data_IF_654809051834
#
_entry.id   IF_654809051834
#
_cell.length_a   1.000
_cell.length_b   1.000
_cell.length_c   1.000
_cell.angle_alpha   90.00
_cell.angle_beta   90.00
_cell.angle_gamma   90.00
#
_symmetry.space_group_name_H-M   'P 1'
#
loop_
_entity.id
_entity.type
_entity.pdbx_description
1 polymer ?
#
# COMPACT_ATOMS: atom_id res chain seq x y z
N UNK A 1 -32.85 8.65 -0.06
CA UNK A 1 -33.43 10.03 -0.67
C UNK A 1 -32.82 11.38 0.49
N UNK A 2 -31.74 11.90 0.45
CA UNK A 2 -30.97 12.75 1.42
C UNK A 2 -31.73 13.58 1.66
N UNK A 3 -32.32 14.65 2.66
CA UNK A 3 -32.99 15.58 2.88
C UNK A 3 -32.64 16.41 2.03
N UNK A 4 -34.41 16.92 1.79
CA UNK A 4 -34.35 18.14 0.88
C UNK A 4 -34.96 19.46 2.00
N UNK A 5 -34.46 20.25 1.76
CA UNK A 5 -34.98 21.87 2.57
C UNK A 5 -35.49 22.71 1.92
N UNK A 6 -36.33 23.78 2.55
CA UNK A 6 -36.61 24.82 1.84
C UNK A 6 -35.75 26.09 1.74
N UNK A 7 -36.47 27.15 1.08
CA UNK A 7 -35.49 28.05 1.32
C UNK A 7 -35.84 28.58 2.43
N UNK A 8 -36.74 28.60 3.29
CA UNK A 8 -36.80 29.11 4.45
C UNK A 8 -35.74 28.51 5.92
N UNK A 9 -35.53 27.17 5.63
CA UNK A 9 -34.70 26.31 6.12
C UNK A 9 -32.80 26.83 5.57
N UNK A 10 -32.87 27.11 4.88
CA UNK A 10 -31.46 27.40 4.23
C UNK A 10 -31.17 29.10 4.17
N UNK A 11 -32.33 30.11 4.68
CA UNK A 11 -32.16 31.13 5.37
C UNK A 11 -31.93 30.76 6.47
N UNK A 12 -32.28 30.79 7.20
CA UNK A 12 -32.21 29.99 9.13
C UNK A 12 -30.55 29.54 9.44
N UNK A 13 -30.73 28.37 8.26
CA UNK A 13 -28.78 27.63 8.11
C UNK A 13 -27.93 28.90 8.13
N UNK A 14 -28.17 29.38 7.28
CA UNK A 14 -27.06 30.80 6.28
C UNK A 14 -26.98 32.08 7.67
N UNK A 15 -28.21 32.11 8.19
CA UNK A 15 -28.34 33.21 8.97
C UNK A 15 -28.56 34.61 8.08
N UNK A 16 -29.18 34.62 6.87
CA UNK A 16 -29.49 35.72 6.10
C UNK A 16 -31.27 35.68 5.90
N UNK A 17 -31.50 36.79 4.81
CA UNK A 17 -33.31 36.83 4.62
C UNK A 17 -33.09 35.78 3.23
N UNK A 18 -34.69 35.34 3.17
CA UNK A 18 -35.04 34.69 1.72
C UNK A 18 -34.64 35.27 0.43
N UNK A 19 -34.96 36.13 0.55
CA UNK A 19 -34.41 37.18 -0.66
C UNK A 19 -32.65 36.85 -1.61
N UNK A 20 -31.80 36.99 -0.19
CA UNK A 20 -30.77 36.80 -0.35
C UNK A 20 -30.24 35.48 -0.65
N UNK A 21 -31.13 34.43 -0.10
CA UNK A 21 -30.84 32.95 -0.94
C UNK A 21 -30.87 32.61 -2.20
N UNK A 22 -32.10 33.39 -2.94
CA UNK A 22 -32.17 33.47 -4.38
C UNK A 22 -31.27 34.10 -5.27
N UNK A 23 -30.67 35.28 -4.35
CA UNK A 23 -29.48 35.87 -5.20
C UNK A 23 -27.96 35.00 -5.07
N UNK A 24 -28.11 34.31 -4.06
CA UNK A 24 -27.10 33.53 -4.02
C UNK A 24 -27.02 32.27 -5.37
N UNK A 25 -28.25 31.84 -5.39
CA UNK A 25 -28.89 31.10 -6.57
C UNK A 25 -28.44 31.23 -7.95
N UNK A 26 -28.88 32.78 -8.04
CA UNK A 26 -28.24 33.34 -9.39
C UNK A 26 -26.82 33.60 -9.43
N UNK A 27 -26.75 34.12 -8.44
CA UNK A 27 -25.27 35.24 -8.82
C UNK A 27 -24.27 34.17 -8.82
N UNK A 28 -24.32 33.31 -7.16
CA UNK A 28 -23.24 32.80 -6.48
C UNK A 28 -23.13 30.80 -6.58
N UNK A 29 -24.38 30.47 -7.86
CA UNK A 29 -24.40 29.30 -8.13
C UNK A 29 -24.51 28.12 -6.72
N UNK A 30 -25.49 28.96 -5.62
CA UNK A 30 -25.75 28.24 -4.88
C UNK A 30 -27.16 26.55 -5.05
N UNK A 31 -26.78 25.62 -4.79
CA UNK A 31 -26.84 24.17 -5.90
C UNK A 31 -28.86 24.12 -5.34
N UNK A 32 -29.60 23.95 -6.30
CA UNK A 32 -30.89 24.27 -5.96
C UNK A 32 -31.44 23.24 -7.24
N UNK A 33 -32.59 22.37 -6.43
CA UNK A 33 -33.81 22.20 -8.11
C UNK A 33 -35.12 23.16 -7.56
N UNK A 34 -35.43 23.02 -8.82
CA UNK A 34 -36.90 24.14 -9.25
C UNK A 34 -37.82 22.76 -9.25
N UNK A 35 -39.04 22.24 -8.00
CA UNK A 35 -40.07 21.99 -8.59
C UNK A 35 -41.26 22.39 -7.96
N UNK A 36 -42.15 22.46 -8.92
CA UNK A 36 -43.72 22.94 -9.06
C UNK A 36 -43.33 24.74 -8.69
N UNK A 37 -42.26 25.32 -8.78
CA UNK A 37 -42.41 26.90 -8.70
C UNK A 37 -41.53 26.75 -7.36
N UNK A 38 -41.51 25.72 -6.63
CA UNK A 38 -40.52 26.04 -5.25
C UNK A 38 -39.18 25.70 -5.79
N UNK A 39 -38.40 26.27 -4.46
CA UNK A 39 -36.91 26.03 -5.01
C UNK A 39 -36.98 24.93 -3.60
N UNK A 40 -36.00 23.98 -3.45
CA UNK A 40 -35.60 22.33 -2.83
C UNK A 40 -34.39 22.25 -3.04
N UNK A 41 -33.64 22.09 -1.72
CA UNK A 41 -32.26 22.18 -1.89
C UNK A 41 -31.84 20.51 -0.88
N UNK A 42 -30.96 20.44 -1.67
CA UNK A 42 -30.34 19.15 -0.86
C UNK A 42 -29.56 19.50 0.01
N UNK A 43 -29.66 19.46 1.32
CA UNK A 43 -28.62 19.77 2.62
C UNK A 43 -27.33 19.68 2.09
N UNK A 44 -27.09 18.23 2.32
CA UNK A 44 -25.50 18.49 2.34
C UNK A 44 -24.64 19.16 0.52
N UNK A 45 -25.62 19.26 -0.14
CA UNK A 45 -25.26 20.29 -1.65
C UNK A 45 -24.82 21.59 -0.87
N UNK A 46 -25.96 22.45 0.03
CA UNK A 46 -25.72 23.58 0.39
C UNK A 46 -24.36 23.49 1.31
N UNK A 47 -23.87 22.35 2.32
CA UNK A 47 -22.80 22.47 3.24
C UNK A 47 -21.67 22.47 2.57
N UNK A 48 -21.48 21.44 1.13
CA UNK A 48 -20.93 21.74 0.42
C UNK A 48 -20.40 23.11 -0.34
N UNK A 49 -21.09 23.39 -0.39
CA UNK A 49 -21.12 24.77 -1.61
C UNK A 49 -20.46 25.90 -0.25
N UNK A 50 -20.94 26.07 0.88
CA UNK A 50 -20.54 26.95 1.45
C UNK A 50 -18.90 26.38 2.23
N UNK A 51 -18.92 25.01 2.24
CA UNK A 51 -17.26 24.53 2.59
C UNK A 51 -16.21 25.43 1.29
N UNK A 52 -16.76 24.95 -0.34
CA UNK A 52 -16.17 25.38 -1.38
C UNK A 52 -15.90 27.09 -1.37
N UNK A 53 -16.88 27.91 -0.69
CA UNK A 53 -16.76 29.56 -0.99
C UNK A 53 -15.96 30.07 0.40
N UNK A 54 -15.57 29.26 1.27
CA UNK A 54 -15.24 29.85 2.35
C UNK A 54 -13.27 30.78 2.25
N UNK A 55 -13.39 31.80 2.10
CA UNK A 55 -12.38 32.67 1.75
C UNK A 55 -11.15 32.41 2.79
N UNK A 56 -11.95 32.42 4.05
CA UNK A 56 -10.33 32.25 5.04
C UNK A 56 -10.68 30.60 5.42
N UNK A 57 -10.12 29.74 4.86
CA UNK A 57 -10.52 28.48 5.19
C UNK A 57 -9.10 27.96 6.10
N UNK A 58 -9.51 27.45 7.35
CA UNK A 58 -8.41 27.77 7.98
C UNK A 58 -6.99 26.27 7.87
N UNK A 59 -6.15 27.07 7.65
CA UNK A 59 -4.84 26.58 7.32
C UNK A 59 -4.96 24.97 8.04
N UNK A 60 -4.96 23.98 7.25
CA UNK A 60 -5.77 22.39 8.08
C UNK A 60 -4.61 22.37 9.20
N UNK A 61 -4.91 22.91 10.48
CA UNK A 61 -4.33 22.22 11.60
C UNK A 61 -4.89 20.77 11.69
N UNK A 62 -4.00 19.90 10.94
CA UNK A 62 -4.34 18.64 10.68
C UNK A 62 -5.54 18.26 10.68
N UNK A 63 -4.84 17.31 9.58
CA UNK A 63 -5.89 15.83 8.64
C UNK A 63 -6.73 15.97 7.67
N UNK A 64 -6.18 14.93 6.92
CA UNK A 64 -6.69 14.69 5.73
C UNK A 64 -8.43 14.20 5.08
N UNK A 65 -9.06 14.31 4.44
CA UNK A 65 -10.72 14.50 4.24
C UNK A 65 -11.44 13.20 5.07
N UNK A 66 -12.65 13.26 5.04
CA UNK A 66 -13.60 12.77 6.37
C UNK A 66 -13.87 11.33 5.66
N UNK A 67 -12.96 10.38 5.53
CA UNK A 67 -12.95 9.00 5.71
C UNK A 67 -13.24 8.29 7.06
N UNK A 68 -13.90 9.07 7.73
CA UNK A 68 -14.08 8.72 9.06
C UNK A 68 -14.03 6.84 9.23
N UNK A 69 -12.98 6.08 9.66
CA UNK A 69 -12.79 4.75 9.09
C UNK A 69 -12.12 4.43 8.20
N UNK A 70 -11.14 4.95 7.39
CA UNK A 70 -10.67 4.34 6.25
C UNK A 70 -8.94 4.98 6.20
N UNK A 71 -8.17 3.50 6.54
CA UNK A 71 -6.88 3.57 6.47
C UNK A 71 -6.05 3.29 5.37
N UNK A 72 -5.61 3.77 4.51
CA UNK A 72 -4.94 3.98 3.22
C UNK A 72 -3.58 3.78 3.86
N UNK A 73 -2.98 2.22 3.18
CA UNK A 73 -1.64 1.88 3.53
C UNK A 73 -1.15 1.76 1.70
N UNK A 74 -0.12 2.35 1.52
CA UNK A 74 0.74 2.01 0.43
C UNK A 74 2.26 1.56 0.70
N UNK A 75 2.85 0.61 -0.14
CA UNK A 75 4.27 0.00 -0.32
C UNK A 75 4.16 -1.35 -0.82
N UNK A 76 5.54 -1.64 -0.49
CA UNK A 76 5.40 -3.12 -0.46
C UNK A 76 4.92 -4.06 0.11
N UNK A 77 4.23 -5.20 -0.42
CA UNK A 77 3.41 -6.17 0.01
C UNK A 77 4.31 -7.02 1.41
N UNK A 78 3.32 -7.47 2.40
CA UNK A 78 4.20 -8.84 2.96
C UNK A 78 2.69 -9.58 3.34
N UNK A 79 3.67 -10.96 3.83
CA UNK A 79 2.11 -11.69 4.41
C UNK A 79 1.52 -11.33 5.70
N UNK A 80 2.36 -11.18 6.67
CA UNK A 80 2.23 -10.71 8.11
C UNK A 80 0.99 -9.02 7.94
N UNK A 81 1.30 -8.09 7.10
CA UNK A 81 0.99 -7.36 6.82
C UNK A 81 -0.46 -7.26 6.14
N UNK A 82 -0.86 -8.34 4.90
CA UNK A 82 -2.05 -8.93 4.57
C UNK A 82 -2.57 -9.38 5.73
N UNK A 83 -2.25 -10.27 6.19
CA UNK A 83 -3.09 -10.32 7.80
C UNK A 83 -3.43 -9.97 8.57
N UNK A 84 -2.36 -8.62 8.85
CA UNK A 84 -3.10 -7.65 10.05
C UNK A 84 -4.01 -6.73 9.08
N UNK A 85 -4.06 -6.55 8.30
CA UNK A 85 -4.85 -5.59 7.09
C UNK A 85 -6.15 -6.38 7.74
N UNK A 86 -6.37 -7.84 7.38
CA UNK A 86 -7.98 -8.77 7.46
C UNK A 86 -7.84 -8.87 8.49
N UNK A 87 -7.28 -8.63 9.73
CA UNK A 87 -7.56 -8.85 10.81
C UNK A 87 -8.31 -8.00 11.83
N UNK A 88 -7.71 -6.20 11.55
CA UNK A 88 -7.91 -5.24 11.72
C UNK A 88 -9.79 -4.79 10.66
N UNK A 89 -9.82 -5.13 9.22
CA UNK A 89 -10.93 -5.07 8.90
C UNK A 89 -11.85 -6.11 9.61
N UNK A 90 -11.88 -7.08 10.76
CA UNK A 90 -12.81 -8.30 10.98
C UNK A 90 -13.34 -7.46 12.30
N UNK A 91 -12.00 -6.93 12.81
CA UNK A 91 -12.05 -6.86 14.22
C UNK A 91 -12.62 -5.03 14.36
N UNK A 92 -12.33 -4.20 13.62
CA UNK A 92 -13.25 -2.52 13.61
C UNK A 92 -14.22 -2.56 12.40
N UNK A 93 -15.30 -2.87 12.62
CA UNK A 93 -15.99 -3.12 11.47
C UNK A 93 -16.78 -1.15 10.76
N UNK A 94 -16.24 -0.69 11.84
CA UNK A 94 -16.66 1.01 11.34
C UNK A 94 -15.51 1.42 10.78
N UNK A 95 -14.38 0.72 10.20
CA UNK A 95 -12.79 0.75 9.62
C UNK A 95 -12.78 0.10 8.97
N UNK A 96 -11.67 0.78 7.48
CA UNK A 96 -11.50 -0.27 6.48
C UNK A 96 -10.13 0.54 6.16
N UNK A 97 -9.06 -0.50 6.71
CA UNK A 97 -7.39 -1.00 5.63
C UNK A 97 -8.27 -1.18 4.19
N UNK A 98 -7.09 -0.82 3.26
CA UNK A 98 -6.94 -1.17 2.16
C UNK A 98 -5.48 -0.76 1.60
N UNK A 99 -5.04 -1.68 1.05
CA UNK A 99 -4.04 -1.58 0.10
C UNK A 99 -3.31 -1.23 -1.02
N UNK A 100 -2.63 -0.30 -1.44
CA UNK A 100 -2.15 -0.23 -2.67
C UNK A 100 -0.67 -1.08 -3.02
N UNK A 101 -0.38 -1.76 -3.76
CA UNK A 101 0.95 -2.04 -3.70
C UNK A 101 1.70 -1.32 -4.77
N UNK A 102 2.55 -0.67 -4.26
CA UNK A 102 3.44 0.64 -5.26
C UNK A 102 4.91 0.16 -5.06
N UNK A 103 5.35 -0.73 -4.57
CA UNK A 103 6.93 -1.29 -3.85
C UNK A 103 6.78 -0.47 -2.62
N UNK A 104 8.20 -0.56 -2.35
CA UNK A 104 9.16 0.50 -1.54
C UNK A 104 9.17 1.80 -1.54
N UNK A 105 10.07 2.19 -2.67
CA UNK A 105 9.73 3.78 -3.21
C UNK A 105 8.65 4.10 -3.73
N UNK A 106 7.58 3.42 -4.54
CA UNK A 106 6.41 3.79 -4.85
C UNK A 106 5.67 4.34 -3.44
N UNK A 107 5.77 3.34 -1.71
CA UNK A 107 4.90 3.47 -0.59
C UNK A 107 5.38 4.89 -0.51
N UNK A 108 7.05 5.11 0.06
CA UNK A 108 7.90 6.25 0.15
C UNK A 108 7.15 8.17 -0.33
N UNK A 109 7.15 7.48 -1.44
CA UNK A 109 6.48 8.57 -2.38
C UNK A 109 5.32 8.88 -2.77
N UNK A 110 4.32 8.05 -2.30
CA UNK A 110 2.71 8.30 -2.13
C UNK A 110 2.58 8.90 -0.72
N UNK A 111 3.40 8.73 0.40
CA UNK A 111 3.19 9.17 1.91
C UNK A 111 4.08 10.63 1.81
N UNK A 112 5.24 10.62 1.23
CA UNK A 112 5.28 12.44 0.89
C UNK A 112 4.53 13.04 0.08
N UNK A 113 3.71 12.85 -0.94
CA UNK A 113 2.41 13.18 -1.78
C UNK A 113 0.78 13.47 -0.78
N UNK A 114 1.29 12.91 0.37
CA UNK A 114 -0.23 12.76 0.98
C UNK A 114 -1.23 11.79 0.23
N UNK A 115 -0.59 11.03 -0.34
CA UNK A 115 -1.80 9.49 -0.96
C UNK A 115 -2.16 8.68 0.25
N UNK A 116 -1.33 8.50 0.73
CA UNK A 116 -1.56 7.09 2.04
C UNK A 116 -1.34 7.92 3.19
N UNK A 117 -1.63 6.99 4.11
CA UNK A 117 -1.35 7.65 5.46
C UNK A 117 -0.20 6.36 6.26
N UNK A 118 -0.10 5.15 5.57
CA UNK A 118 0.98 4.72 6.01
C UNK A 118 1.74 4.41 4.61
N UNK A 119 2.90 4.35 4.82
CA UNK A 119 4.14 3.17 3.66
C UNK A 119 4.62 2.41 4.11
N UNK A 120 4.69 0.83 3.82
CA UNK A 120 5.17 -0.26 3.67
C UNK A 120 6.64 -0.41 2.92
N UNK A 121 7.68 -0.66 3.50
CA UNK A 121 9.02 -0.46 3.11
C UNK A 121 9.72 -1.39 3.87
N UNK A 122 10.82 -1.80 2.71
CA UNK A 122 12.22 -2.63 3.14
C UNK A 122 13.37 -2.52 2.27
N UNK A 123 13.53 -1.67 2.11
CA UNK A 123 14.82 -0.70 1.34
C UNK A 123 16.14 -1.11 1.92
N UNK A 124 16.99 -2.06 1.31
CA UNK A 124 17.87 -2.57 2.50
C UNK A 124 19.38 -1.24 1.67
N UNK A 125 19.63 -0.60 2.98
CA UNK A 125 21.14 0.47 3.08
C UNK A 125 22.06 -0.25 2.78
N UNK A 126 22.93 0.60 1.64
CA UNK A 126 24.70 0.02 1.23
C UNK A 126 25.38 -0.77 2.59
N UNK A 127 25.09 0.22 3.99
CA UNK A 127 25.83 -0.44 4.83
C UNK A 127 25.26 -2.05 5.35
N UNK A 128 24.12 -2.52 4.85
CA UNK A 128 23.27 -3.81 5.29
C UNK A 128 22.69 -3.84 6.68
N UNK A 129 23.18 -2.86 7.81
CA UNK A 129 22.76 -3.00 9.11
C UNK A 129 21.35 -2.27 8.98
N UNK A 130 20.83 -1.59 8.01
CA UNK A 130 19.42 -0.45 8.64
C UNK A 130 18.55 -0.63 7.31
N UNK A 131 17.06 -0.34 7.13
CA UNK A 131 16.76 -0.09 6.51
C UNK A 131 15.65 1.00 6.38
N UNK A 132 15.26 1.94 5.30
CA UNK A 132 14.58 2.74 4.86
C UNK A 132 14.91 4.05 5.13
N UNK A 133 15.49 4.18 6.66
CA UNK A 133 16.04 5.49 6.81
C UNK A 133 16.90 6.46 5.84
N UNK A 134 18.02 5.88 4.82
CA UNK A 134 18.33 7.24 4.07
C UNK A 134 17.69 7.25 3.09
N UNK A 135 16.93 6.32 2.43
CA UNK A 135 15.57 6.35 1.70
C UNK A 135 14.67 7.61 1.71
N UNK A 136 14.11 7.25 2.84
CA UNK A 136 13.19 8.28 3.58
C UNK A 136 13.86 9.48 3.72
N UNK A 137 15.26 9.81 4.33
CA UNK A 137 15.75 11.67 3.88
C UNK A 137 16.06 11.93 3.23
N UNK A 138 16.17 11.27 1.81
CA UNK A 138 16.50 11.48 0.57
C UNK A 138 14.50 11.91 0.20
N UNK A 139 13.75 11.41 0.47
CA UNK A 139 12.17 11.12 -0.11
C UNK A 139 11.90 12.90 0.86
N UNK A 140 11.98 13.23 2.18
CA UNK A 140 11.18 13.72 2.77
C UNK A 140 12.11 14.92 3.64
N UNK A 141 11.87 16.18 3.69
CA UNK A 141 12.46 17.16 3.85
C UNK A 141 12.14 16.80 5.56
N UNK A 142 10.74 16.64 6.44
CA UNK A 142 11.11 16.56 8.02
C UNK A 142 10.74 14.71 7.48
N UNK A 143 11.37 14.28 8.84
CA UNK A 143 11.22 12.27 8.85
C UNK A 143 9.93 12.26 8.86
N UNK A 144 9.08 10.96 8.74
CA UNK A 144 8.31 10.64 8.99
C UNK A 144 8.85 9.44 10.25
N UNK A 145 7.49 9.08 10.69
CA UNK A 145 7.37 8.25 12.04
C UNK A 145 7.65 6.97 11.45
N UNK A 146 8.86 6.08 11.64
CA UNK A 146 9.55 5.09 11.47
C UNK A 146 9.32 4.13 12.44
N UNK A 147 8.73 2.63 12.10
CA UNK A 147 8.19 1.92 12.80
C UNK A 147 8.54 0.76 12.65
N UNK A 148 9.79 0.05 13.13
CA UNK A 148 10.37 -1.48 12.50
C UNK A 148 8.83 -2.23 13.01
N UNK A 149 8.20 -2.71 11.97
CA UNK A 149 7.01 -3.90 11.51
C UNK A 149 6.38 -5.28 12.22
N UNK A 150 8.41 -5.60 11.61
CA UNK A 150 8.79 -7.10 12.08
C UNK A 150 9.93 -6.79 11.04
N UNK A 151 10.63 -8.27 11.77
CA UNK A 151 11.89 -8.76 11.42
C UNK A 151 11.71 -9.78 10.71
N UNK A 152 12.59 -10.30 9.06
CA UNK A 152 11.53 -11.74 8.73
C UNK A 152 12.85 -12.43 8.14
N UNK A 153 12.93 -13.54 8.02
CA UNK A 153 14.59 -14.50 7.97
C UNK A 153 13.87 -14.43 6.41
N UNK A 154 15.23 -14.41 5.39
CA UNK A 154 14.93 -14.68 3.88
C UNK A 154 15.82 -15.99 3.75
N UNK A 155 15.71 -16.70 2.74
CA UNK A 155 16.57 -17.57 2.67
C UNK A 155 16.09 -18.27 0.95
N UNK A 156 16.86 -19.60 0.85
CA UNK A 156 16.27 -20.40 -0.45
C UNK A 156 15.20 -21.52 0.24
N UNK A 157 14.40 -21.48 -0.16
CA UNK A 157 12.90 -22.66 -0.47
C UNK A 157 12.94 -23.63 -0.88
N UNK A 158 13.17 -24.69 -0.46
CA UNK A 158 13.03 -25.96 -1.26
C UNK A 158 12.08 -26.83 -1.08
N UNK A 159 12.05 -27.85 -2.00
CA UNK A 159 11.07 -28.39 -2.03
C UNK A 159 10.96 -29.41 -0.71
N UNK A 160 9.83 -30.31 -0.17
CA UNK A 160 9.87 -30.43 1.13
C UNK A 160 10.46 -32.09 0.82
N UNK A 161 11.22 -32.28 2.35
CA UNK A 161 12.83 -33.27 2.42
C UNK A 161 13.92 -32.89 1.49
N UNK A 162 13.96 -32.09 0.79
CA UNK A 162 14.64 -31.41 0.11
C UNK A 162 15.49 -32.66 -1.08
N UNK A 163 14.72 -32.92 -2.24
CA UNK A 163 15.02 -34.64 -2.85
C UNK A 163 16.37 -34.36 -3.51
N UNK A 164 16.79 -32.77 -4.04
CA UNK A 164 17.97 -32.53 -4.58
C UNK A 164 19.19 -32.22 -3.72
N UNK A 165 19.06 -32.58 -2.32
CA UNK A 165 20.18 -32.10 -1.62
C UNK A 165 20.91 -31.22 -1.53
N UNK A 166 20.00 -29.82 -1.45
CA UNK A 166 20.44 -28.70 -1.90
C UNK A 166 20.91 -27.80 -0.23
N UNK A 167 22.41 -27.74 -0.18
CA UNK A 167 22.89 -27.35 1.20
C UNK A 167 23.80 -25.96 1.45
N UNK A 168 23.68 -25.16 0.36
CA UNK A 168 24.37 -24.00 -0.50
C UNK A 168 24.14 -23.53 -1.18
N UNK A 169 24.48 -22.18 -1.73
CA UNK A 169 23.98 -21.49 -2.83
C UNK A 169 24.67 -22.10 -4.26
N UNK A 170 25.72 -22.75 -3.84
CA UNK A 170 26.61 -23.24 -5.51
C UNK A 170 26.12 -24.48 -5.20
N UNK A 171 25.21 -25.41 -4.98
CA UNK A 171 24.84 -26.78 -5.48
C UNK A 171 23.33 -26.15 -6.72
N UNK A 172 23.01 -24.97 -6.20
CA UNK A 172 21.98 -24.07 -7.45
C UNK A 172 22.54 -24.34 -8.86
N UNK A 173 23.83 -24.78 -8.70
CA UNK A 173 24.74 -24.43 -10.22
C UNK A 173 24.52 -26.42 -10.82
N UNK A 174 24.23 -26.90 -10.01
CA UNK A 174 24.27 -28.45 -10.60
C UNK A 174 23.31 -28.20 -11.72
N UNK A 175 23.54 -29.21 -12.62
CA UNK A 175 22.71 -30.02 -13.68
C UNK A 175 21.64 -30.72 -12.80
N UNK A 176 20.34 -30.01 -13.32
CA UNK A 176 18.74 -30.60 -13.39
C UNK A 176 18.33 -29.97 -12.09
N UNK A 177 18.55 -28.87 -11.60
CA UNK A 177 18.22 -27.63 -10.42
C UNK A 177 17.68 -27.36 -11.09
N UNK A 178 16.10 -26.33 -11.11
CA UNK A 178 15.67 -25.56 -11.23
C UNK A 178 15.39 -24.49 -10.23
N UNK A 179 15.42 -23.10 -10.75
CA UNK A 179 15.02 -22.39 -9.79
C UNK A 179 13.83 -21.50 -10.70
N UNK A 180 12.85 -20.85 -9.49
CA UNK A 180 12.23 -19.73 -9.87
C UNK A 180 13.02 -17.97 -9.67
N UNK A 181 12.64 -17.57 -9.97
CA UNK A 181 13.51 -16.22 -8.73
C UNK A 181 12.46 -15.24 -9.14
N UNK A 182 12.85 -13.82 -7.85
CA UNK A 182 11.94 -12.44 -7.64
C UNK A 182 12.23 -12.05 -8.80
N UNK A 183 11.78 -10.32 -8.63
CA UNK A 183 11.19 -9.72 -9.88
C UNK A 183 12.83 -9.04 -9.22
N UNK A 184 13.59 -8.43 -11.03
CA UNK A 184 14.58 -7.41 -10.32
C UNK A 184 14.41 -5.84 -9.64
N UNK A 185 15.28 -5.44 -8.64
CA UNK A 185 15.03 -4.51 -7.86
C UNK A 185 14.18 -5.52 -6.51
N UNK A 186 13.53 -6.01 -6.32
CA UNK A 186 13.34 -6.51 -5.02
C UNK A 186 14.42 -6.53 -4.37
N UNK A 187 14.12 -6.63 -2.90
CA UNK A 187 15.00 -6.68 -1.58
C UNK A 187 15.73 -8.52 -1.53
N UNK A 188 14.49 -9.40 -1.89
CA UNK A 188 14.80 -10.72 -1.89
C UNK A 188 15.74 -11.47 -3.36
N UNK A 189 15.45 -10.70 -4.54
CA UNK A 189 16.61 -10.93 -5.91
C UNK A 189 17.51 -10.32 -5.45
N UNK A 190 17.81 -8.93 -4.74
CA UNK A 190 18.94 -8.29 -4.38
C UNK A 190 19.90 -9.27 -3.41
N UNK A 191 18.90 -9.50 -2.15
CA UNK A 191 20.31 -10.49 -1.45
C UNK A 191 20.52 -11.38 -2.13
N UNK A 192 19.59 -12.49 -3.27
CA UNK A 192 19.82 -13.42 -3.81
C UNK A 192 21.14 -13.23 -4.87
N UNK A 193 21.05 -12.65 -5.64
CA UNK A 193 22.15 -12.05 -6.10
C UNK A 193 23.38 -11.71 -5.89
N UNK A 194 23.46 -11.04 -4.84
CA UNK A 194 24.52 -10.87 -3.40
C UNK A 194 25.60 -12.08 -3.28
N UNK A 195 24.79 -12.84 -2.91
CA UNK A 195 24.95 -14.26 -2.44
C UNK A 195 25.60 -15.17 -3.00
N UNK A 196 25.15 -14.95 -4.92
CA UNK A 196 25.65 -16.02 -5.85
C UNK A 196 26.96 -15.00 -6.25
N UNK A 197 27.20 -13.66 -5.84
CA UNK A 197 28.37 -13.12 -6.66
C UNK A 197 29.50 -13.83 -5.33
N UNK A 198 28.72 -13.36 -3.88
CA UNK A 198 29.70 -13.70 -2.83
C UNK A 198 30.25 -14.99 -2.63
N UNK A 199 29.42 -15.89 -3.69
CA UNK A 199 30.37 -17.80 -4.11
C UNK A 199 30.56 -17.67 -5.40
N UNK A 200 31.17 -16.39 -6.58
CA UNK A 200 31.84 -16.42 -7.28
C UNK A 200 30.80 -17.26 -8.95
N UNK A 201 29.84 -17.00 -8.17
CA UNK A 201 28.76 -18.05 -9.23
C UNK A 201 28.08 -16.98 -10.18
N UNK A 202 28.19 -17.50 -11.39
CA UNK A 202 27.62 -16.65 -12.50
C UNK A 202 26.15 -16.96 -12.72
N UNK A 203 25.50 -15.89 -12.47
CA UNK A 203 23.77 -16.48 -12.40
C UNK A 203 23.20 -16.94 -13.92
N UNK A 204 23.86 -17.01 -14.97
CA UNK A 204 23.30 -17.91 -16.48
C UNK A 204 23.76 -18.67 -16.13
N UNK A 205 24.47 -19.28 -15.36
CA UNK A 205 24.85 -21.03 -14.80
C UNK A 205 23.74 -21.33 -14.75
N UNK A 206 22.82 -20.63 -13.89
CA UNK A 206 21.73 -21.25 -12.91
C UNK A 206 20.42 -21.37 -13.89
N UNK A 207 19.68 -22.92 -14.07
CA UNK A 207 18.97 -23.14 -14.69
C UNK A 207 17.29 -22.45 -13.80
N UNK A 208 16.78 -21.44 -14.87
CA UNK A 208 15.69 -20.80 -14.32
C UNK A 208 15.96 -19.59 -13.65
N UNK A 209 17.00 -19.10 -13.61
CA UNK A 209 17.24 -17.87 -12.99
C UNK A 209 16.78 -16.46 -13.39
N UNK A 210 16.58 -16.29 -14.80
CA UNK A 210 15.52 -15.38 -15.28
C UNK A 210 13.84 -15.98 -15.35
N UNK A 211 13.43 -17.30 -14.17
CA UNK A 211 12.11 -16.92 -14.50
C UNK A 211 11.52 -16.27 -13.25
N UNK A 212 11.13 -15.08 -13.48
CA UNK A 212 10.89 -14.25 -12.14
C UNK A 212 9.55 -14.53 -12.09
N UNK A 213 9.03 -14.33 -10.91
CA UNK A 213 7.69 -13.98 -9.98
C UNK A 213 7.49 -13.49 -8.54
N UNK A 214 6.33 -13.21 -9.23
CA UNK A 214 6.25 -11.39 -8.51
C UNK A 214 5.37 -11.61 -7.55
N UNK A 215 4.83 -12.92 -6.80
CA UNK A 215 4.40 -12.48 -5.29
C UNK A 215 5.18 -13.65 -4.43
N UNK A 216 5.40 -13.88 -2.90
CA UNK A 216 6.07 -14.56 -2.53
C UNK A 216 5.71 -16.09 -2.07
N UNK A 217 4.28 -15.74 -2.15
CA UNK A 217 3.14 -17.14 -1.75
C UNK A 217 3.42 -17.45 -3.50
N UNK A 218 2.91 -17.39 -4.79
CA UNK A 218 3.25 -18.04 -5.55
C UNK A 218 4.73 -18.62 -5.85
N UNK A 219 5.66 -17.92 -5.35
CA UNK A 219 7.38 -18.46 -5.66
C UNK A 219 7.30 -20.22 -4.78
N UNK A 220 6.48 -20.29 -3.42
CA UNK A 220 6.29 -21.18 -2.41
C UNK A 220 5.56 -22.04 -3.42
N UNK A 221 4.49 -22.01 -4.26
CA UNK A 221 3.61 -22.74 -4.86
C UNK A 221 4.17 -23.21 -6.04
N UNK A 222 5.28 -22.66 -6.98
CA UNK A 222 6.47 -23.14 -7.48
C UNK A 222 7.07 -24.32 -7.17
N UNK A 223 7.80 -24.05 -5.82
CA UNK A 223 8.50 -25.29 -5.14
C UNK A 223 7.65 -26.57 -4.62
N UNK A 224 6.51 -26.18 -4.15
CA UNK A 224 5.32 -27.24 -3.73
C UNK A 224 4.82 -27.88 -4.72
N UNK A 225 4.61 -27.40 -5.96
CA UNK A 225 4.20 -28.32 -7.27
C UNK A 225 5.27 -28.70 -7.93
N UNK A 226 5.92 -28.48 -7.39
CA UNK A 226 7.41 -29.05 -8.04
C UNK A 226 8.23 -28.84 -9.46
N UNK A 227 7.51 -27.62 -9.94
CA UNK A 227 7.88 -26.99 -11.45
C UNK A 227 9.19 -26.22 -11.27
N UNK A 228 9.38 -25.78 -9.67
CA UNK A 228 10.65 -25.72 -9.58
C UNK A 228 11.64 -26.37 -8.53
N UNK A 229 12.86 -26.08 -7.91
CA UNK A 229 13.50 -27.15 -7.00
C UNK A 229 13.69 -26.40 -5.42
N UNK A 230 14.13 -25.20 -6.17
CA UNK A 230 14.71 -24.00 -4.97
C UNK A 230 13.87 -22.63 -5.98
N UNK A 231 13.68 -21.64 -4.60
CA UNK A 231 13.58 -20.40 -4.96
C UNK A 231 14.26 -19.58 -3.94
N UNK A 232 14.67 -17.95 -3.55
CA UNK A 232 14.75 -17.21 -2.98
C UNK A 232 13.29 -16.55 -2.67
N UNK A 233 13.48 -16.73 -1.01
CA UNK A 233 12.07 -16.23 -0.57
C UNK A 233 12.58 -16.05 0.94
N UNK A 234 11.01 -16.03 1.62
CA UNK A 234 11.22 -15.73 3.12
C UNK A 234 10.30 -16.77 4.14
N UNK A 235 10.98 -17.02 5.12
CA UNK A 235 10.62 -18.33 6.18
C UNK A 235 8.94 -18.44 5.86
N UNK A 236 7.96 -17.14 6.26
CA UNK A 236 6.87 -17.50 6.49
C UNK A 236 6.04 -18.33 5.17
N UNK A 237 6.47 -18.48 4.19
CA UNK A 237 5.99 -19.07 2.73
C UNK A 237 6.50 -20.56 3.65
N UNK A 238 7.56 -20.53 3.35
CA UNK A 238 7.79 -22.10 3.68
C UNK A 238 7.20 -22.96 4.61
N UNK A 239 7.27 -21.88 6.06
CA UNK A 239 5.94 -22.40 7.19
C UNK A 239 4.49 -22.94 6.92
N UNK A 240 4.48 -21.38 5.70
CA UNK A 240 3.15 -21.91 5.58
C UNK A 240 2.46 -23.12 4.67
N UNK A 241 3.37 -23.30 3.56
CA UNK A 241 3.11 -24.44 2.63
C UNK A 241 3.92 -26.09 3.38
N UNK A 242 4.79 -25.82 4.35
CA UNK A 242 5.19 -27.22 4.57
C UNK A 242 6.20 -27.15 4.02
N UNK A 243 7.09 -26.52 3.36
CA UNK A 243 8.67 -26.71 2.50
C UNK A 243 9.65 -26.74 3.74
#
# INVERSE_FOLDING_TARGET
MKELISTKTVAELLGINEKMVYALITEKGLPATKVTGKWLFPRYLVEQWIENNTQNYPEPRQTLPPYHGLLIISGSNDLLLDKTISLFNSQYPEHLAVFGNLGSMGGLRALRRNLCHMASSHLLQENENEYNFQFASQEFEDMPAIHNFCRREQGIVLQKGNPKNIRSITDLTQTGIRIVNRPLGTGTRLLFDRELNRAGIDPEKIEGYRNEIAKHLDVGIEILTGRADAAPCIRPVASLLGL
#
